data_IF_580791013484
#
_entry.id   IF_580791013484
#
_cell.length_a   1.000
_cell.length_b   1.000
_cell.length_c   1.000
_cell.angle_alpha   90.00
_cell.angle_beta   90.00
_cell.angle_gamma   90.00
#
_symmetry.space_group_name_H-M   'P 1'
#
loop_
_entity.id
_entity.type
_entity.pdbx_description
1 polymer ?
#
# COMPACT_ATOMS: atom_id res chain seq x y z
N UNK A 1 -3.70 -4.08 23.56
CA UNK A 1 -3.34 -4.05 22.10
C UNK A 1 -2.40 -4.89 21.63
N UNK A 2 -2.72 -5.43 20.59
CA UNK A 2 -1.20 -6.03 19.86
C UNK A 2 -0.71 -5.42 18.80
N UNK A 3 0.37 -6.21 18.47
CA UNK A 3 1.28 -5.36 17.19
C UNK A 3 0.48 -5.20 16.17
N UNK A 4 1.21 -4.51 15.32
CA UNK A 4 0.59 -3.85 14.07
C UNK A 4 2.05 -3.41 13.22
N UNK A 5 2.00 -4.39 11.86
CA UNK A 5 3.13 -4.50 11.08
C UNK A 5 2.52 -3.92 9.61
N UNK A 6 3.62 -2.47 9.16
CA UNK A 6 3.01 -2.12 8.05
C UNK A 6 3.96 -2.32 7.20
N UNK A 7 3.65 -3.05 5.69
CA UNK A 7 4.33 -3.48 5.08
C UNK A 7 4.21 -2.89 3.08
N UNK A 8 4.91 -3.45 2.11
CA UNK A 8 4.25 -3.25 0.89
C UNK A 8 4.54 -4.87 0.27
N UNK A 9 4.07 -4.90 -0.42
CA UNK A 9 4.18 -6.78 -1.48
C UNK A 9 5.08 -5.44 -2.58
N UNK A 10 6.03 -6.20 -2.87
CA UNK A 10 7.33 -6.31 -4.32
C UNK A 10 6.84 -7.06 -5.50
N UNK A 11 6.94 -6.73 -6.25
CA UNK A 11 7.04 -7.20 -7.98
C UNK A 11 8.09 -7.90 -7.73
N UNK A 12 8.98 -8.94 -8.48
CA UNK A 12 9.70 -9.87 -8.82
C UNK A 12 11.17 -8.63 -9.08
N UNK A 13 11.09 -7.56 -9.37
CA UNK A 13 11.82 -6.36 -10.62
C UNK A 13 11.91 -5.32 -9.45
N UNK A 14 11.05 -5.70 -8.05
CA UNK A 14 11.42 -4.70 -7.19
C UNK A 14 10.44 -3.60 -6.80
N UNK A 15 9.59 -3.49 -7.90
CA UNK A 15 8.54 -2.31 -7.88
C UNK A 15 7.49 -2.52 -6.72
N UNK A 16 6.82 -1.49 -6.34
CA UNK A 16 5.75 -1.96 -4.98
C UNK A 16 4.36 -2.20 -5.95
N UNK A 17 4.00 -3.73 -5.45
CA UNK A 17 2.86 -3.75 -5.60
C UNK A 17 1.73 -2.66 -5.49
N UNK A 18 0.69 -2.51 -5.81
CA UNK A 18 -0.52 -1.26 -5.50
C UNK A 18 -0.89 -1.66 -4.65
N UNK A 19 -1.56 -1.20 -3.41
CA UNK A 19 -2.40 -1.63 -1.80
C UNK A 19 -3.31 -1.86 -2.08
N UNK A 20 -4.10 -1.40 -3.47
CA UNK A 20 -5.48 -1.89 -3.86
C UNK A 20 -5.82 -2.88 -4.43
N UNK A 21 -4.55 -3.47 -5.09
CA UNK A 21 -4.98 -4.51 -5.46
C UNK A 21 -4.74 -5.56 -4.91
N UNK A 22 -3.49 -5.45 -3.51
CA UNK A 22 -3.86 -6.57 -2.51
C UNK A 22 -4.90 -6.36 -1.77
N UNK A 23 -5.83 -4.85 -1.37
CA UNK A 23 -7.05 -5.68 -0.91
C UNK A 23 -7.93 -6.25 -1.55
N UNK A 24 -8.23 -5.74 -3.09
CA UNK A 24 -9.07 -7.22 -3.85
C UNK A 24 -8.57 -8.60 -3.52
N UNK A 25 -7.30 -8.90 -3.47
CA UNK A 25 -7.00 -10.29 -3.50
C UNK A 25 -7.08 -11.11 -1.93
N UNK A 26 -6.82 -9.91 -1.18
CA UNK A 26 -6.46 -10.37 0.27
C UNK A 26 -8.48 -10.94 0.81
N UNK A 27 -9.66 -9.68 -0.19
CA UNK A 27 -10.90 -10.30 0.21
C UNK A 27 -11.12 -11.31 -0.56
N UNK A 28 -10.77 -11.91 -1.36
CA UNK A 28 -10.59 -13.31 -2.56
C UNK A 28 -10.70 -14.32 -1.16
N UNK A 29 -8.90 -14.18 -0.55
CA UNK A 29 -8.79 -15.22 0.57
C UNK A 29 -9.42 -14.78 1.55
N UNK A 30 -10.77 -13.76 2.09
CA UNK A 30 -11.21 -13.86 3.33
C UNK A 30 -10.21 -13.14 4.25
N UNK A 31 -9.10 -12.73 3.84
CA UNK A 31 -8.21 -12.10 4.81
C UNK A 31 -8.57 -10.81 4.78
N UNK A 32 -8.73 -9.85 6.32
CA UNK A 32 -8.64 -8.55 6.26
C UNK A 32 -7.37 -7.64 6.80
N UNK A 33 -7.21 -6.88 5.83
CA UNK A 33 -5.99 -5.93 6.26
C UNK A 33 -6.54 -4.89 6.16
N UNK A 34 -5.70 -3.82 6.60
CA UNK A 34 -5.92 -2.31 6.39
C UNK A 34 -4.64 -1.75 5.29
N UNK A 35 -5.67 -1.42 4.35
CA UNK A 35 -4.96 -0.26 3.18
C UNK A 35 -5.17 0.90 3.34
N UNK A 36 -4.00 1.44 2.86
CA UNK A 36 -4.21 3.32 2.60
C UNK A 36 -2.86 4.10 2.75
N UNK A 37 -3.27 5.27 3.05
CA UNK A 37 -2.14 6.36 2.83
C UNK A 37 -1.21 6.56 3.79
N UNK A 38 0.38 6.75 3.13
CA UNK A 38 0.78 7.55 4.98
C UNK A 38 0.32 9.13 4.79
N UNK A 39 -0.27 9.18 5.32
CA UNK A 39 -1.28 10.60 5.27
C UNK A 39 -0.15 11.35 6.32
N UNK A 40 1.39 11.19 6.71
CA UNK A 40 1.98 12.14 7.50
C UNK A 40 3.06 12.97 6.85
N UNK A 41 2.89 14.15 6.54
CA UNK A 41 4.12 15.04 5.74
C UNK A 41 5.84 14.05 5.93
N UNK A 42 6.14 13.38 5.20
CA UNK A 42 7.40 12.78 5.22
C UNK A 42 7.82 11.82 5.61
N UNK A 43 6.33 11.16 5.78
CA UNK A 43 6.51 9.63 6.19
C UNK A 43 6.63 8.67 4.66
N UNK A 44 5.93 9.27 4.07
CA UNK A 44 5.89 8.27 1.98
C UNK A 44 6.91 8.71 1.40
N UNK A 45 7.43 10.12 1.87
CA UNK A 45 8.50 10.45 1.29
C UNK A 45 10.02 9.61 1.98
N UNK A 46 10.00 9.56 3.04
CA UNK A 46 10.90 8.82 3.76
C UNK A 46 10.77 7.42 3.03
N UNK A 47 9.95 6.68 3.33
CA UNK A 47 9.55 5.42 2.87
C UNK A 47 9.59 5.79 1.48
N UNK A 48 9.54 5.92 0.58
CA UNK A 48 9.54 5.84 -0.73
C UNK A 48 10.83 6.96 -1.20
N UNK A 49 11.75 8.01 -0.37
CA UNK A 49 13.29 8.15 -0.56
C UNK A 49 12.88 9.45 -2.00
N UNK A 50 11.95 10.12 -1.61
CA UNK A 50 11.42 11.18 -2.30
C UNK A 50 12.11 12.63 -2.87
N UNK A 51 12.75 13.43 -3.35
CA UNK A 51 13.80 14.23 -3.38
C UNK A 51 12.94 15.53 -2.72
N UNK A 52 13.50 16.63 -1.77
CA UNK A 52 12.98 17.69 -0.86
C UNK A 52 12.15 18.52 -2.70
N UNK A 53 13.28 18.52 -3.69
CA UNK A 53 12.98 19.25 -4.92
C UNK A 53 11.82 18.99 -5.66
N UNK A 54 11.29 17.52 -5.56
CA UNK A 54 9.83 17.24 -6.50
C UNK A 54 8.86 17.83 -5.47
N UNK A 55 8.91 18.32 -4.16
CA UNK A 55 8.10 18.66 -3.38
C UNK A 55 7.67 20.38 -3.39
N UNK A 56 8.94 21.08 -3.80
CA UNK A 56 8.88 22.34 -4.08
C UNK A 56 8.42 22.41 -5.05
N UNK A 57 9.00 21.92 -6.17
CA UNK A 57 8.26 21.97 -7.77
C UNK A 57 6.87 22.15 -8.25
N UNK A 58 6.03 20.63 -7.33
CA UNK A 58 4.74 20.62 -7.24
C UNK A 58 4.16 21.71 -7.38
N UNK A 59 3.13 21.94 -8.48
CA UNK A 59 2.11 22.85 -8.26
C UNK A 59 0.77 21.85 -7.58
N UNK A 60 0.05 22.09 -6.29
CA UNK A 60 -0.97 21.58 -6.18
C UNK A 60 -2.16 22.27 -6.09
N UNK A 61 -3.08 21.90 -6.98
CA UNK A 61 -4.75 22.27 -6.94
C UNK A 61 -5.60 21.67 -6.33
N UNK A 62 -6.39 22.47 -5.36
CA UNK A 62 -7.29 22.33 -4.44
C UNK A 62 -8.05 21.04 -5.15
N UNK A 63 -8.61 20.68 -6.28
CA UNK A 63 -9.50 19.88 -6.91
C UNK A 63 -8.58 18.54 -7.31
N UNK A 64 -7.49 18.30 -6.83
CA UNK A 64 -6.49 17.36 -6.97
C UNK A 64 -7.11 15.84 -5.67
N UNK A 65 -7.16 14.58 -6.74
CA UNK A 65 -7.44 13.69 -5.49
C UNK A 65 -6.40 12.96 -5.46
N UNK A 66 -6.15 11.78 -4.21
CA UNK A 66 -5.03 11.40 -3.99
C UNK A 66 -4.22 10.76 -5.21
N UNK A 67 -4.82 10.43 -6.13
CA UNK A 67 -4.10 9.54 -7.02
C UNK A 67 -3.23 10.37 -8.18
N UNK A 68 -3.81 11.80 -8.20
CA UNK A 68 -3.15 12.85 -8.99
C UNK A 68 -1.73 13.60 -8.25
N UNK A 69 -1.93 13.62 -6.53
CA UNK A 69 -0.90 14.04 -5.95
C UNK A 69 -0.08 12.86 -5.72
N UNK A 70 -0.13 11.61 -6.13
CA UNK A 70 0.71 10.43 -6.29
C UNK A 70 1.35 10.49 -7.79
N UNK A 71 1.11 10.57 -8.57
CA UNK A 71 1.64 10.71 -9.89
C UNK A 71 2.30 12.07 -10.04
N UNK A 72 1.87 12.78 -9.81
CA UNK A 72 2.82 14.65 -9.55
C UNK A 72 4.29 14.30 -8.83
N UNK A 73 4.08 13.71 -7.69
CA UNK A 73 5.29 13.14 -6.88
C UNK A 73 5.74 12.15 -7.24
N UNK A 74 5.52 11.01 -8.18
CA UNK A 74 6.66 10.12 -8.31
C UNK A 74 5.91 8.92 -7.31
N UNK A 75 4.97 8.79 -6.03
CA UNK A 75 5.26 7.79 -5.28
C UNK A 75 4.69 6.41 -5.77
N UNK A 76 5.22 6.12 -5.82
CA UNK A 76 5.26 4.17 -6.09
C UNK A 76 3.52 3.55 -6.07
N UNK A 77 3.13 4.08 -4.64
CA UNK A 77 1.78 3.47 -4.14
C UNK A 77 1.19 4.92 -3.23
N UNK A 78 -0.17 4.45 -3.00
CA UNK A 78 -0.74 5.52 -2.04
C UNK A 78 -0.23 5.72 -0.65
N UNK A 79 0.19 4.55 -0.44
CA UNK A 79 0.30 4.03 1.08
C UNK A 79 1.05 2.86 1.49
N UNK A 80 -0.04 2.03 2.43
CA UNK A 80 0.77 0.78 2.55
C UNK A 80 -0.26 -0.36 3.08
N UNK A 81 -0.12 -1.48 3.20
CA UNK A 81 -0.89 -2.68 3.73
C UNK A 81 -0.32 -2.78 5.13
N UNK A 82 -1.16 -2.61 6.03
CA UNK A 82 -1.04 -3.35 6.93
C UNK A 82 -1.71 -4.08 7.85
N UNK A 83 -1.43 -4.93 8.60
CA UNK A 83 -1.56 -6.21 9.35
C UNK A 83 -1.85 -6.03 10.76
N UNK A 84 -2.68 -6.80 11.63
CA UNK A 84 -2.74 -5.97 13.75
C UNK A 84 -2.70 -7.73 14.05
N UNK A 85 -2.07 -7.98 14.42
CA UNK A 85 -1.84 -9.09 15.56
C UNK A 85 -2.67 -8.57 17.31
N UNK A 86 -3.53 -9.66 17.69
CA UNK A 86 -4.18 -9.43 18.24
C UNK A 86 -4.25 -10.73 20.26
N UNK A 87 -4.44 -10.37 21.03
CA UNK A 87 -4.34 -11.48 22.17
C UNK A 87 -5.45 -13.07 21.49
N UNK A 88 -6.51 -12.74 20.37
CA UNK A 88 -7.16 -13.82 19.92
C UNK A 88 -6.56 -14.12 18.94
N UNK A 89 -5.42 -13.92 18.55
CA UNK A 89 -4.55 -14.38 16.88
C UNK A 89 -3.24 -15.56 18.00
N UNK A 90 -3.57 -16.55 17.08
CA UNK A 90 -2.93 -18.04 16.60
C UNK A 90 -1.97 -18.31 15.91
N UNK A 91 -1.34 -19.06 15.75
CA UNK A 91 -0.36 -19.52 14.91
C UNK A 91 -1.03 -20.16 13.39
N UNK A 92 -2.29 -20.27 13.56
CA UNK A 92 -3.03 -21.16 12.32
C UNK A 92 -3.69 -19.81 11.22
N UNK A 93 -3.62 -18.73 12.16
CA UNK A 93 -4.40 -17.31 11.52
C UNK A 93 -2.42 -17.04 10.92
N UNK A 94 -1.52 -16.64 11.37
CA UNK A 94 -0.89 -15.94 11.02
C UNK A 94 0.36 -16.81 9.74
N UNK A 95 -0.15 -18.16 9.82
CA UNK A 95 0.29 -19.37 8.91
C UNK A 95 -0.63 -19.34 7.76
N UNK A 96 -2.16 -19.08 7.60
CA UNK A 96 -2.81 -18.72 6.78
C UNK A 96 -2.50 -16.96 5.91
N UNK A 97 -2.30 -16.39 7.06
CA UNK A 97 -1.69 -15.45 6.14
C UNK A 97 -0.32 -15.48 5.34
N UNK A 98 0.33 -15.96 5.84
CA UNK A 98 1.43 -16.46 4.71
C UNK A 98 1.36 -16.80 3.93
N UNK A 99 0.10 -17.71 3.69
CA UNK A 99 -0.36 -18.67 2.39
C UNK A 99 -0.41 -17.79 1.63
N UNK A 100 -1.70 -16.59 2.05
CA UNK A 100 -2.09 -15.37 1.30
C UNK A 100 -1.14 -14.86 0.67
N UNK A 101 0.04 -14.34 1.32
CA UNK A 101 1.35 -13.50 1.25
C UNK A 101 2.13 -14.14 0.17
N UNK A 102 1.84 -15.84 -0.52
CA UNK A 102 2.95 -15.93 -1.51
C UNK A 102 2.06 -15.60 -3.33
N UNK A 103 0.89 -15.50 -2.83
CA UNK A 103 -0.18 -15.34 -3.93
C UNK A 103 0.51 -13.85 -4.45
N UNK A 104 2.09 -13.13 -4.21
CA UNK A 104 2.39 -11.82 -4.18
C UNK A 104 3.75 -12.18 -5.09
N UNK A 105 4.04 -13.02 -4.65
CA UNK A 105 5.17 -13.77 -5.06
C UNK A 105 6.43 -13.70 -6.64
N UNK A 106 4.88 -14.22 -7.86
CA UNK A 106 5.64 -13.79 -8.90
C UNK A 106 4.54 -13.35 -9.91
N UNK A 107 3.77 -12.22 -9.03
CA UNK A 107 3.39 -11.00 -9.57
C UNK A 107 4.00 -10.00 -10.37
N UNK A 108 3.59 -10.12 -11.83
CA UNK A 108 4.21 -9.10 -12.84
C UNK A 108 3.33 -8.11 -13.70
N UNK A 109 2.12 -8.06 -12.94
CA UNK A 109 0.93 -7.31 -14.11
C UNK A 109 -0.21 -7.02 -12.82
N UNK A 110 -0.57 -5.79 -12.66
CA UNK A 110 -1.70 -5.68 -11.99
C UNK A 110 -2.76 -4.87 -12.61
N UNK A 111 -3.95 -5.18 -12.70
CA UNK A 111 -5.24 -4.36 -13.36
C UNK A 111 -4.97 -2.98 -13.32
N UNK A 112 -4.32 -2.31 -14.35
CA UNK A 112 -5.29 -0.68 -14.48
C UNK A 112 -6.57 -0.23 -14.19
N UNK A 113 -7.42 -0.44 -14.32
CA UNK A 113 -8.77 -0.12 -13.73
C UNK A 113 -9.25 0.06 -12.56
N UNK A 114 -8.19 -0.05 -11.29
CA UNK A 114 -8.36 -0.40 -10.25
C UNK A 114 -9.08 1.06 -9.60
N UNK A 115 -10.24 0.77 -8.50
CA UNK A 115 -10.42 2.32 -8.60
C UNK A 115 -9.90 2.87 -7.68
N UNK A 116 -9.98 4.38 -8.22
CA UNK A 116 -9.41 5.64 -8.06
C UNK A 116 -9.44 6.21 -6.55
N UNK A 117 -8.23 6.30 -5.95
CA UNK A 117 -7.81 7.37 -4.59
C UNK A 117 -8.08 8.53 -4.63
N UNK A 118 -9.60 8.66 -3.99
CA UNK A 118 -10.10 9.78 -3.65
C UNK A 118 -9.28 10.69 -2.90
N UNK A 119 -9.27 10.50 -2.02
CA UNK A 119 -8.95 10.87 -0.63
C UNK A 119 -8.11 9.91 -0.20
N UNK A 120 -7.57 10.22 1.04
CA UNK A 120 -6.22 9.98 2.22
C UNK A 120 -7.88 9.72 3.57
#
# INVERSE_FOLDING_TARGET
RGGTIAFNFLHPDGRVVDERFVDVVAAEHGISVRTGCFCNSGAGETAFSLSSDTLIGAEFDDEMILDDYIRLVGMPTGGAVRVSLGIATNFADVYRFMRFATEFHDVSEVPADLPPRLAC
#
